data_IF_371169270421
#
_entry.id   IF_371169270421
#
_cell.length_a   1.000
_cell.length_b   1.000
_cell.length_c   1.000
_cell.angle_alpha   90.00
_cell.angle_beta   90.00
_cell.angle_gamma   90.00
#
_symmetry.space_group_name_H-M   'P 1'
#
loop_
_entity.id
_entity.type
_entity.pdbx_description
1 polymer ?
#
# COMPACT_ATOMS: atom_id res chain seq x y z
N UNK A 1 -6.61 8.27 -6.99
CA UNK A 1 -5.15 8.67 -7.32
C UNK A 1 -3.91 7.28 -6.97
N UNK A 2 -2.83 7.23 -8.14
CA UNK A 2 -1.95 6.32 -7.76
C UNK A 2 -0.51 6.64 -7.86
N UNK A 3 0.52 6.55 -6.88
CA UNK A 3 1.96 7.01 -7.19
C UNK A 3 3.01 6.25 -6.29
N UNK A 4 3.96 6.44 -7.44
CA UNK A 4 4.92 5.81 -7.03
C UNK A 4 6.17 6.81 -7.06
N UNK A 5 6.90 6.93 -5.76
CA UNK A 5 7.37 7.62 -5.96
C UNK A 5 9.37 7.27 -4.73
N UNK A 6 10.34 7.85 -4.95
CA UNK A 6 11.41 7.21 -4.39
C UNK A 6 11.15 8.34 -2.79
N UNK A 7 11.09 9.24 -2.99
CA UNK A 7 11.20 10.64 -2.10
C UNK A 7 10.03 9.82 -1.08
N UNK A 8 10.39 10.66 0.44
CA UNK A 8 9.85 10.16 1.69
C UNK A 8 8.05 11.19 1.43
N UNK A 9 6.84 10.64 2.26
CA UNK A 9 6.00 11.55 1.99
C UNK A 9 5.44 11.72 3.70
N UNK A 10 4.72 12.64 3.53
CA UNK A 10 3.81 12.62 4.77
C UNK A 10 2.56 12.17 4.94
N UNK A 11 2.19 11.09 5.53
CA UNK A 11 1.13 10.30 5.64
C UNK A 11 -0.34 11.57 6.13
N UNK A 12 -0.05 11.86 7.09
CA UNK A 12 -1.14 12.94 7.70
C UNK A 12 -1.09 14.17 6.55
N UNK A 13 -0.63 14.52 6.01
CA UNK A 13 -0.83 15.20 4.88
C UNK A 13 -1.67 15.27 3.73
N UNK A 14 -1.34 13.45 3.42
CA UNK A 14 -1.95 13.39 2.10
C UNK A 14 -3.52 12.70 2.83
N UNK A 15 -3.81 12.15 4.23
CA UNK A 15 -4.97 12.42 4.38
C UNK A 15 -5.67 13.43 4.52
N UNK A 16 -5.26 14.30 4.95
CA UNK A 16 -6.09 15.97 5.25
C UNK A 16 -6.26 16.27 4.12
N UNK A 17 -5.66 16.19 2.79
CA UNK A 17 -5.72 16.13 1.28
C UNK A 17 -6.64 15.56 0.80
N UNK A 18 -6.77 14.10 1.16
CA UNK A 18 -7.74 12.75 0.80
C UNK A 18 -9.14 13.84 1.12
N UNK A 19 -8.93 13.90 2.36
CA UNK A 19 -10.27 14.37 3.59
C UNK A 19 -10.98 15.72 2.42
N UNK A 20 -10.43 16.26 2.61
CA UNK A 20 -10.99 17.60 1.54
C UNK A 20 -12.01 17.54 0.74
N UNK A 21 -13.33 18.13 0.96
CA UNK A 21 -13.95 18.60 -0.33
C UNK A 21 -15.22 17.57 -0.63
N UNK A 22 -15.24 16.59 0.42
CA UNK A 22 -16.31 15.52 0.05
C UNK A 22 -17.73 15.51 0.85
N UNK A 23 -18.13 16.44 -0.04
CA UNK A 23 -19.94 16.53 0.75
C UNK A 23 -20.45 15.25 0.48
N UNK A 24 -20.57 14.13 -0.34
CA UNK A 24 -21.25 12.52 -0.18
C UNK A 24 -20.56 11.96 0.37
N UNK A 25 -19.44 11.92 1.26
CA UNK A 25 -18.41 11.04 1.44
C UNK A 25 -18.66 10.33 3.11
N UNK A 26 -19.37 9.54 3.68
CA UNK A 26 -19.53 9.58 4.88
C UNK A 26 -18.39 9.00 5.46
N UNK A 27 -17.27 8.21 5.24
CA UNK A 27 -16.22 7.59 5.91
C UNK A 27 -14.56 7.73 5.10
N UNK A 28 -14.46 7.72 5.41
CA UNK A 28 -12.28 7.62 5.07
C UNK A 28 -11.64 6.69 6.17
N UNK A 29 -11.02 5.52 5.71
CA UNK A 29 -10.40 4.88 6.26
C UNK A 29 -8.78 4.67 5.71
N UNK A 30 -8.08 4.99 6.38
CA UNK A 30 -6.49 4.91 6.25
C UNK A 30 -5.94 3.86 6.73
N UNK A 31 -4.58 3.67 6.00
CA UNK A 31 -3.14 2.33 5.79
C UNK A 31 -2.24 3.00 6.06
N UNK A 32 -1.59 3.07 7.10
CA UNK A 32 0.26 3.45 6.47
C UNK A 32 0.93 2.29 6.93
N UNK A 33 1.99 2.16 6.25
CA UNK A 33 2.90 0.86 5.89
C UNK A 33 4.21 1.21 6.54
N UNK A 34 4.93 0.72 7.77
CA UNK A 34 6.40 1.35 8.12
C UNK A 34 7.59 0.75 7.63
N UNK A 35 8.58 1.07 7.26
CA UNK A 35 9.51 -0.10 7.66
C UNK A 35 10.03 -0.39 8.83
N UNK A 36 10.06 -1.60 8.41
CA UNK A 36 10.71 -2.12 9.86
C UNK A 36 12.33 -2.62 10.27
N UNK A 37 12.95 -2.31 11.45
CA UNK A 37 14.52 -3.40 11.43
C UNK A 37 13.73 -4.51 11.94
N UNK A 38 14.49 -5.60 11.06
CA UNK A 38 14.18 -7.15 12.00
C UNK A 38 15.52 -7.04 12.71
N UNK A 39 15.12 -7.55 13.97
CA UNK A 39 15.73 -7.64 14.86
C UNK A 39 16.99 -6.22 15.12
N UNK A 40 16.50 -5.16 15.17
CA UNK A 40 17.34 -4.05 14.96
C UNK A 40 18.66 -4.24 13.79
N UNK A 41 18.31 -5.14 12.62
CA UNK A 41 19.83 -4.97 12.08
C UNK A 41 19.38 -4.67 10.83
N UNK A 42 18.46 -4.89 9.99
CA UNK A 42 18.23 -4.32 8.86
C UNK A 42 18.45 -2.74 9.06
N UNK A 43 19.54 -2.84 8.27
CA UNK A 43 19.65 -0.86 7.86
C UNK A 43 18.62 -0.31 6.93
N UNK A 44 18.27 -0.91 5.83
CA UNK A 44 17.30 -0.33 5.04
C UNK A 44 16.60 -1.26 3.95
N UNK A 45 15.28 -0.67 3.81
CA UNK A 45 14.49 -1.85 2.86
C UNK A 45 14.75 -1.15 1.50
N UNK A 46 15.23 -1.63 0.37
CA UNK A 46 15.22 -1.66 -0.88
C UNK A 46 14.37 -1.56 -1.91
N UNK A 47 13.42 -1.07 -2.37
CA UNK A 47 12.25 -1.50 -3.18
C UNK A 47 12.25 -1.12 -4.45
N UNK A 48 12.50 -2.30 -5.79
CA UNK A 48 12.50 -1.76 -7.04
C UNK A 48 10.93 -2.38 -7.67
N UNK A 49 10.74 -1.30 -8.65
CA UNK A 49 9.15 -1.69 -9.17
C UNK A 49 9.75 -1.59 -11.06
N UNK A 50 8.71 -2.09 -11.83
CA UNK A 50 8.85 -1.66 -12.94
C UNK A 50 8.29 -0.70 -13.62
N UNK A 51 8.14 0.29 -13.91
CA UNK A 51 7.80 1.63 -14.56
C UNK A 51 6.45 0.96 -15.43
N UNK A 52 5.60 1.70 -15.42
CA UNK A 52 4.85 1.55 -16.23
C UNK A 52 3.88 0.15 -15.93
N UNK A 53 4.74 -1.09 -15.17
CA UNK A 53 3.60 -1.86 -14.86
C UNK A 53 3.10 -2.34 -13.35
N UNK A 54 4.36 -2.10 -12.44
CA UNK A 54 3.41 -1.77 -11.52
C UNK A 54 2.54 -0.66 -11.10
N UNK A 55 2.58 0.34 -11.42
CA UNK A 55 1.46 1.46 -11.41
C UNK A 55 0.40 0.89 -11.91
N UNK A 56 0.37 0.10 -13.29
CA UNK A 56 -0.67 -0.20 -14.10
C UNK A 56 -1.24 -1.25 -13.01
N UNK A 57 -0.70 -2.45 -12.39
CA UNK A 57 -1.34 -3.22 -11.44
C UNK A 57 -1.59 -3.30 -10.74
N UNK A 58 -1.44 -1.88 -10.05
CA UNK A 58 -1.82 -1.21 -8.80
C UNK A 58 -3.29 -0.18 -9.00
N UNK A 59 -3.05 0.05 -10.29
CA UNK A 59 -4.44 0.54 -10.96
C UNK A 59 -5.87 -0.54 -11.09
N UNK A 60 -5.16 -1.60 -11.94
CA UNK A 60 -6.13 -2.87 -11.77
C UNK A 60 -7.14 -3.12 -10.42
N UNK A 61 -5.85 -3.20 -9.26
CA UNK A 61 -6.49 -3.41 -7.74
C UNK A 61 -7.56 -2.21 -7.47
N UNK A 62 -6.93 -1.22 -7.21
CA UNK A 62 -8.19 0.04 -7.11
C UNK A 62 -8.89 -0.05 -7.74
N UNK A 63 -9.40 -0.06 -8.91
CA UNK A 63 -10.79 -0.16 -9.97
C UNK A 63 -11.19 -1.15 -9.06
N UNK A 64 -10.37 -2.68 -8.93
CA UNK A 64 -11.46 -3.50 -8.73
C UNK A 64 -11.95 -3.51 -7.46
N UNK A 65 -11.08 -2.75 -6.47
CA UNK A 65 -11.71 -2.53 -4.90
C UNK A 65 -13.07 -1.39 -5.25
N UNK A 66 -12.69 0.02 -6.11
CA UNK A 66 -13.51 0.81 -6.33
C UNK A 66 -14.90 0.36 -6.46
N UNK A 67 -15.38 -0.89 -7.34
CA UNK A 67 -16.05 -1.16 -8.20
C UNK A 67 -16.68 -2.44 -6.99
N UNK A 68 -16.16 -3.37 -6.59
CA UNK A 68 -16.60 -4.09 -5.25
C UNK A 68 -17.47 -3.67 -3.79
N UNK A 69 -16.68 -2.12 -3.30
CA UNK A 69 -17.04 -1.60 -2.31
C UNK A 69 -17.48 -0.43 -3.04
N UNK A 70 -17.96 0.18 -3.67
CA UNK A 70 -18.74 1.16 -4.24
C UNK A 70 -17.84 2.44 -3.97
N UNK A 71 -16.48 2.25 -3.96
CA UNK A 71 -15.74 3.90 -3.50
C UNK A 71 -15.83 4.66 -4.19
N UNK A 72 -16.19 6.05 -3.27
CA UNK A 72 -16.30 7.40 -3.86
C UNK A 72 -14.79 7.86 -4.47
N UNK A 73 -13.81 7.22 -3.85
CA UNK A 73 -12.40 7.73 -4.52
C UNK A 73 -11.49 6.54 -3.51
N UNK A 74 -10.45 6.67 -3.86
CA UNK A 74 -8.80 6.17 -3.56
C UNK A 74 -7.85 6.92 -3.46
N UNK A 75 -7.02 6.61 -2.47
CA UNK A 75 -5.46 7.31 -2.91
C UNK A 75 -4.31 6.02 -2.42
N UNK A 76 -3.23 5.38 -3.09
CA UNK A 76 -2.64 5.04 -2.87
C UNK A 76 -1.15 5.76 -3.77
N UNK A 77 -0.15 5.82 -2.47
CA UNK A 77 1.13 5.85 -2.81
C UNK A 77 2.28 5.29 -2.26
N UNK A 78 3.19 4.48 -2.74
CA UNK A 78 4.00 3.55 -2.37
C UNK A 78 5.51 4.24 -2.69
N UNK A 79 6.19 3.80 -2.16
CA UNK A 79 7.80 4.16 -2.19
C UNK A 79 8.15 2.83 -2.68
N UNK A 80 9.70 3.58 -3.92
CA UNK A 80 10.54 3.11 -4.36
C UNK A 80 12.13 3.47 -3.65
N UNK A 81 13.19 2.58 -4.47
CA UNK A 81 14.18 2.94 -3.55
C UNK A 81 14.44 2.43 -2.14
N UNK A 82 15.73 3.36 -1.91
CA UNK A 82 16.33 2.94 -0.44
C UNK A 82 15.21 3.17 0.68
N UNK A 83 14.58 2.42 1.55
CA UNK A 83 13.70 3.19 3.26
C UNK A 83 14.31 2.82 4.22
N UNK A 84 14.52 3.80 5.00
CA UNK A 84 14.88 4.10 6.26
C UNK A 84 14.53 2.80 7.20
N UNK A 85 14.57 2.20 8.46
CA UNK A 85 13.55 1.51 9.62
C UNK A 85 12.69 3.11 10.19
N UNK A 86 11.26 2.93 10.21
CA UNK A 86 10.25 3.96 10.88
C UNK A 86 9.71 4.68 9.44
N UNK A 87 10.33 4.59 8.24
CA UNK A 87 10.06 5.67 7.57
C UNK A 87 9.23 4.86 6.79
N UNK A 88 7.73 6.04 6.29
CA UNK A 88 6.23 5.50 5.50
C UNK A 88 6.77 4.41 4.17
N UNK A 89 6.60 3.65 4.00
CA UNK A 89 6.80 2.97 2.33
C UNK A 89 5.25 3.07 1.97
N UNK A 90 4.23 2.84 2.40
CA UNK A 90 2.98 2.98 1.67
C UNK A 90 1.82 3.37 2.40
N UNK A 91 0.97 4.29 1.61
CA UNK A 91 0.08 4.75 2.20
C UNK A 91 -1.00 4.49 1.28
N UNK A 92 -2.24 4.13 1.55
CA UNK A 92 -3.73 4.04 1.22
C UNK A 92 -4.62 4.53 1.71
N UNK A 93 -5.50 5.51 1.16
CA UNK A 93 -6.59 5.80 1.53
C UNK A 93 -8.12 5.35 0.92
N UNK A 94 -9.16 5.31 1.39
CA UNK A 94 -10.45 4.54 0.81
C UNK A 94 -12.00 5.87 1.16
N UNK A 95 -12.11 6.02 0.23
CA UNK A 95 -13.65 7.29 0.81
C UNK A 95 -15.32 6.76 0.37
N UNK A 96 -16.01 6.08 1.01
CA UNK A 96 -17.07 5.64 1.01
C UNK A 96 -18.30 6.93 1.75
N UNK A 97 -19.39 5.68 1.11
CA UNK A 97 -20.26 6.28 1.63
C UNK A 97 -20.66 5.87 3.27
N UNK A 98 -19.97 4.68 3.90
CA UNK A 98 -20.35 4.09 4.69
C UNK A 98 -19.17 3.69 5.53
N UNK A 99 -18.67 3.43 6.81
CA UNK A 99 -17.25 3.38 6.99
C UNK A 99 -17.10 1.41 6.58
N UNK A 100 -18.12 0.67 6.34
CA UNK A 100 -17.39 -0.85 6.24
C UNK A 100 -17.09 -0.87 5.12
N UNK A 101 -17.52 -0.44 3.80
CA UNK A 101 -17.06 -0.62 2.54
C UNK A 101 -15.63 0.46 2.70
N UNK A 102 -15.32 1.47 3.05
CA UNK A 102 -14.07 2.14 3.61
C UNK A 102 -12.79 1.15 4.07
N UNK A 103 -13.37 0.77 5.15
CA UNK A 103 -12.52 0.05 5.96
C UNK A 103 -11.88 -1.68 4.70
N UNK A 104 -13.23 -2.76 4.90
CA UNK A 104 -13.05 -3.43 3.93
C UNK A 104 -12.05 -3.45 2.30
N UNK A 105 -12.43 -2.10 1.79
CA UNK A 105 -11.65 -1.77 0.56
C UNK A 105 -10.43 -1.52 1.03
N UNK A 106 -9.75 -0.89 2.27
CA UNK A 106 -8.64 -0.96 2.69
C UNK A 106 -7.61 -1.84 2.97
N UNK A 107 -8.78 -3.00 3.45
CA UNK A 107 -7.62 -4.04 3.81
C UNK A 107 -7.46 -5.18 3.07
N UNK A 108 -8.52 -5.15 1.64
CA UNK A 108 -8.42 -5.46 0.57
C UNK A 108 -6.97 -4.90 -0.64
N UNK A 109 -6.92 -3.55 -0.45
CA UNK A 109 -6.15 -3.14 -1.46
C UNK A 109 -5.03 -3.65 -0.66
N UNK A 110 -4.35 -3.45 0.66
CA UNK A 110 -3.09 -4.17 1.51
C UNK A 110 -3.08 -5.45 1.33
N UNK A 111 -4.01 -6.28 0.92
CA UNK A 111 -3.14 -7.74 0.79
C UNK A 111 -3.06 -7.73 -0.58
N UNK A 112 -3.76 -7.51 -1.44
CA UNK A 112 -3.45 -7.68 -2.76
C UNK A 112 -1.89 -6.57 -3.38
N UNK A 113 -1.94 -5.86 -2.72
CA UNK A 113 -0.59 -4.82 -2.53
C UNK A 113 0.76 -5.43 -2.05
N UNK A 114 0.58 -6.37 -1.06
CA UNK A 114 1.46 -6.94 -0.38
C UNK A 114 1.90 -8.43 -0.96
N UNK A 115 1.12 -8.95 -2.06
CA UNK A 115 0.85 -10.40 -1.96
C UNK A 115 1.03 -10.73 -4.10
N UNK A 116 0.76 -9.16 -4.34
CA UNK A 116 -0.05 -9.37 -5.72
C UNK A 116 1.33 -8.39 -6.60
N UNK A 117 1.09 -7.11 -6.12
CA UNK A 117 1.87 -6.09 -6.61
C UNK A 117 3.27 -6.53 -6.58
N UNK A 118 3.98 -6.34 -8.38
CA UNK A 118 5.10 -6.68 -8.70
C UNK A 118 6.24 -5.97 -8.13
N UNK A 119 6.82 -5.43 -7.06
CA UNK A 119 7.67 -5.40 -5.98
C UNK A 119 8.70 -5.93 -6.08
N UNK A 120 9.90 -5.88 -6.24
CA UNK A 120 11.34 -6.67 -5.80
C UNK A 120 11.99 -6.24 -4.42
N UNK A 121 11.70 -6.89 -3.82
CA UNK A 121 12.26 -5.97 -2.45
C UNK A 121 13.33 -6.70 -1.52
N UNK A 122 14.72 -6.14 -1.48
CA UNK A 122 15.70 -6.13 -1.12
C UNK A 122 16.04 -5.68 0.34
N UNK A 123 16.70 -6.19 1.40
CA UNK A 123 16.77 -6.21 2.73
C UNK A 123 18.48 -5.83 2.44
N UNK A 124 18.60 -4.86 3.32
CA UNK A 124 19.93 -4.36 3.58
C UNK A 124 20.38 -4.56 5.24
N UNK A 125 21.42 -5.39 5.79
CA UNK A 125 21.82 -6.03 7.17
C UNK A 125 23.29 -5.61 7.21
N UNK A 126 23.68 -6.22 7.99
CA UNK A 126 25.18 -6.41 8.23
C UNK A 126 26.02 -6.96 8.05
N UNK A 127 25.69 -8.33 6.97
CA UNK A 127 26.16 -9.54 6.57
C UNK A 127 25.90 -8.86 5.14
N UNK A 128 25.10 -8.02 4.20
CA UNK A 128 24.80 -7.33 3.27
C UNK A 128 23.85 -7.54 2.76
N UNK A 129 23.25 -7.29 1.52
CA UNK A 129 22.39 -7.32 0.93
C UNK A 129 21.51 -8.57 0.29
N UNK A 130 19.99 -8.79 1.12
CA UNK A 130 19.54 -10.08 -0.01
C UNK A 130 17.82 -9.49 0.16
N UNK A 131 18.20 -10.38 -1.58
CA UNK A 131 16.35 -10.47 -1.99
C UNK A 131 15.43 -11.46 -0.77
N UNK A 132 14.33 -10.89 -1.28
CA UNK A 132 12.99 -11.20 0.11
C UNK A 132 11.82 -11.36 -0.93
N UNK A 133 11.40 -12.35 -0.65
CA UNK A 133 10.11 -13.09 -1.46
C UNK A 133 8.12 -12.55 -0.56
N UNK A 134 7.55 -12.32 -1.33
CA UNK A 134 6.56 -12.43 -0.08
C UNK A 134 6.30 -13.57 0.72
N UNK A 135 5.48 -13.33 1.98
CA UNK A 135 5.39 -14.54 3.00
C UNK A 135 4.06 -15.35 2.65
N UNK A 136 4.16 -16.68 3.22
CA UNK A 136 2.92 -17.45 2.43
C UNK A 136 1.36 -16.44 3.59
N UNK A 137 1.68 -16.30 4.75
CA UNK A 137 0.65 -15.25 4.90
C UNK A 137 0.34 -14.20 4.14
N UNK A 138 1.14 -13.59 3.44
CA UNK A 138 0.65 -12.67 2.78
C UNK A 138 -0.18 -13.67 1.45
N UNK A 139 0.04 -14.49 1.38
CA UNK A 139 -0.44 -15.10 -0.25
C UNK A 139 -2.06 -15.19 0.75
N UNK A 140 -2.44 -16.58 1.74
CA UNK A 140 -3.25 -16.57 2.51
C UNK A 140 -4.03 -15.13 2.46
N UNK A 141 -3.92 -14.17 3.08
CA UNK A 141 -4.72 -13.01 3.49
C UNK A 141 -4.58 -12.46 2.26
N UNK A 142 -4.12 -12.72 0.81
CA UNK A 142 -4.82 -11.74 -0.15
C UNK A 142 -5.89 -13.09 -1.15
N UNK A 143 -5.95 -14.58 -0.73
CA UNK A 143 -6.85 -15.70 -1.24
C UNK A 143 -7.90 -15.58 -0.44
N UNK A 144 -8.25 -14.85 0.73
CA UNK A 144 -10.05 -14.76 0.93
C UNK A 144 -10.39 -13.93 0.53
N UNK A 145 -10.00 -13.02 -0.54
CA UNK A 145 -10.85 -12.08 -1.43
C UNK A 145 -10.95 -12.57 -2.39
N UNK A 146 -10.86 -13.99 -3.24
CA UNK A 146 -10.75 -14.54 -4.23
C UNK A 146 -11.96 -15.40 -3.89
N UNK A 147 -13.00 -15.71 -3.07
CA UNK A 147 -13.81 -16.46 -2.93
C UNK A 147 -15.38 -15.08 -2.58
N UNK A 148 -15.77 -15.00 -3.96
CA UNK A 148 -16.85 -13.93 -3.67
C UNK A 148 -17.39 -13.13 -4.90
#
# INVERSE_FOLDING_TARGET
>A
MITLTAEPFEPGALLTRFCAGRDETGAVASFVGLARAEKGQAAALELEAYPGFTDAAISAFAETARTRFRLHDYHIVHRTGRIAPGEAIVFVATAAGHRREAFEACDFLMDWLKSRAPFWKKEHGPDGARWIEPTDRDRTDASRWDQE
#
